data_IF_379051250678
#
_entry.id   IF_379051250678
#
_cell.length_a   1.000
_cell.length_b   1.000
_cell.length_c   1.000
_cell.angle_alpha   90.00
_cell.angle_beta   90.00
_cell.angle_gamma   90.00
#
_symmetry.space_group_name_H-M   'P 1'
#
loop_
_entity.id
_entity.type
_entity.pdbx_description
1 polymer ?
#
# COMPACT_ATOMS: atom_id res chain seq x y z
N UNK A 1 22.26 -13.05 16.30
CA UNK A 1 21.35 -12.39 16.73
C UNK A 1 21.34 -11.42 15.56
N UNK A 2 20.40 -11.36 14.53
CA UNK A 2 20.26 -10.42 13.35
C UNK A 2 18.91 -9.63 13.78
N UNK A 3 18.99 -8.39 15.02
CA UNK A 3 17.97 -7.70 15.37
C UNK A 3 17.06 -7.08 14.37
N UNK A 4 16.15 -7.74 13.40
CA UNK A 4 15.75 -7.56 12.88
C UNK A 4 14.43 -6.39 13.48
N UNK A 5 14.99 -4.79 13.38
CA UNK A 5 14.30 -4.40 13.99
C UNK A 5 12.47 -4.21 13.08
N UNK A 6 11.38 -4.76 13.70
CA UNK A 6 10.52 -5.24 13.16
C UNK A 6 9.77 -3.74 13.26
N UNK A 7 9.77 -2.82 12.03
CA UNK A 7 8.52 -1.48 12.52
C UNK A 7 7.68 -1.75 12.43
N UNK A 8 7.19 -2.25 13.62
CA UNK A 8 5.39 -2.39 13.40
C UNK A 8 4.80 -1.49 13.77
N UNK A 9 5.08 -0.18 13.36
CA UNK A 9 4.53 1.40 13.15
C UNK A 9 3.48 1.36 12.04
N UNK A 10 2.07 1.43 12.29
CA UNK A 10 1.29 1.49 11.23
C UNK A 10 1.54 2.66 10.32
N UNK A 11 1.27 2.11 8.75
CA UNK A 11 1.56 3.12 7.53
C UNK A 11 0.56 2.80 6.82
N UNK A 12 0.74 4.05 5.51
CA UNK A 12 0.10 3.17 4.50
C UNK A 12 0.66 2.62 3.65
N UNK A 13 0.09 2.54 2.48
CA UNK A 13 0.39 1.38 1.46
C UNK A 13 -0.55 1.62 0.18
N UNK A 14 0.17 2.19 -1.05
CA UNK A 14 -1.28 1.98 -2.31
C UNK A 14 -0.74 1.21 -2.84
N UNK A 15 -2.72 0.70 -3.06
CA UNK A 15 -2.73 -0.78 -4.14
C UNK A 15 -3.99 -0.27 -4.76
N UNK A 16 -3.51 -0.58 -6.09
CA UNK A 16 -4.77 -0.18 -7.55
C UNK A 16 -4.92 1.48 -7.53
N UNK A 17 -3.92 2.26 -7.29
CA UNK A 17 -4.36 3.78 -6.96
C UNK A 17 -4.59 4.40 -5.75
N UNK A 18 -5.28 3.43 -4.68
CA UNK A 18 -6.02 3.85 -4.05
C UNK A 18 -4.62 3.55 -2.46
N UNK A 19 -4.83 4.53 -1.73
CA UNK A 19 -4.61 4.45 -0.36
C UNK A 19 -4.93 3.86 0.74
N UNK A 20 -4.43 3.24 1.38
CA UNK A 20 -4.95 2.18 2.70
C UNK A 20 -4.39 2.27 3.31
N UNK A 21 -4.56 2.23 4.58
CA UNK A 21 -4.27 2.04 6.16
C UNK A 21 -3.55 0.78 6.79
N UNK A 22 -2.55 0.39 6.52
CA UNK A 22 -2.27 -0.60 6.86
C UNK A 22 -1.62 -0.41 8.89
N UNK A 23 -2.06 -0.99 9.73
CA UNK A 23 -2.16 -0.92 11.36
C UNK A 23 -1.15 -2.49 11.67
N UNK A 24 -1.30 -2.42 12.87
CA UNK A 24 -0.41 -3.78 13.30
C UNK A 24 -1.37 -4.59 13.81
N UNK A 25 -2.93 -4.77 13.39
CA UNK A 25 -3.48 -5.42 13.33
C UNK A 25 -3.75 -6.31 12.03
N UNK A 26 -3.30 -5.57 11.47
CA UNK A 26 -3.55 -6.11 9.72
C UNK A 26 -2.02 -6.76 9.28
N UNK A 27 -0.86 -6.12 10.01
CA UNK A 27 0.37 -6.47 9.74
C UNK A 27 0.33 -8.38 10.63
N UNK A 28 -0.06 -8.10 12.00
CA UNK A 28 -0.09 -9.35 12.48
C UNK A 28 -0.73 -10.74 11.73
N UNK A 29 -2.32 -9.83 11.23
CA UNK A 29 -2.90 -11.09 10.73
C UNK A 29 -2.20 -11.47 9.67
N UNK A 30 -1.62 -10.65 8.85
CA UNK A 30 -0.88 -10.89 7.22
C UNK A 30 0.31 -12.18 7.26
N UNK A 31 -0.20 -13.26 6.45
CA UNK A 31 0.88 -14.53 6.59
C UNK A 31 1.71 -13.92 6.00
N UNK A 32 2.18 -13.31 5.69
CA UNK A 32 3.32 -12.83 4.58
C UNK A 32 4.24 -12.23 5.52
N UNK A 33 3.58 -11.69 7.29
CA UNK A 33 4.42 -11.00 7.99
C UNK A 33 4.57 -9.41 7.84
N UNK A 34 6.05 -8.87 8.21
CA UNK A 34 6.81 -8.01 7.74
C UNK A 34 6.72 -7.43 6.19
N UNK A 35 7.12 -8.60 5.28
CA UNK A 35 7.54 -8.20 3.62
C UNK A 35 6.21 -6.86 3.17
N UNK A 36 5.08 -6.57 3.96
CA UNK A 36 4.62 -5.60 3.50
C UNK A 36 5.07 -4.22 3.93
N UNK A 37 5.70 -4.48 4.74
CA UNK A 37 6.92 -2.96 5.11
C UNK A 37 7.79 -2.50 4.28
N UNK A 38 8.40 -3.49 3.53
CA UNK A 38 9.15 -3.11 2.09
C UNK A 38 7.97 -1.89 1.33
N UNK A 39 7.04 -1.58 0.87
CA UNK A 39 6.13 -1.02 0.25
C UNK A 39 5.62 -0.01 1.37
N UNK A 40 6.04 0.76 2.46
CA UNK A 40 5.71 1.75 2.74
C UNK A 40 5.74 3.17 2.59
N UNK A 41 4.54 3.81 2.20
CA UNK A 41 4.67 4.73 1.53
C UNK A 41 4.36 4.82 -0.28
N UNK A 42 4.57 3.60 -0.33
CA UNK A 42 4.67 3.17 -2.06
C UNK A 42 3.43 2.55 -2.71
N UNK A 43 3.97 2.39 -3.98
CA UNK A 43 2.51 1.61 -4.41
C UNK A 43 3.20 0.43 -4.70
N UNK A 44 2.36 -0.96 -3.96
CA UNK A 44 2.58 -2.52 -3.73
C UNK A 44 1.46 -2.92 -4.96
N UNK A 45 0.61 -2.21 -5.79
CA UNK A 45 -0.40 -2.69 -6.60
C UNK A 45 0.13 -4.17 -7.24
N UNK A 46 1.31 -3.85 -8.29
CA UNK A 46 1.83 -4.96 -8.75
C UNK A 46 2.29 -5.90 -7.55
N UNK A 47 2.73 -5.78 -6.94
CA UNK A 47 2.97 -7.00 -5.14
C UNK A 47 2.20 -7.56 -5.11
N UNK A 48 1.02 -6.76 -4.88
CA UNK A 48 -0.47 -7.44 -4.09
C UNK A 48 -1.04 -8.11 -5.27
N UNK A 49 -1.16 -7.67 -6.18
CA UNK A 49 -1.82 -8.39 -7.57
C UNK A 49 -0.64 -9.91 -7.91
N UNK A 50 0.85 -10.35 -7.90
CA UNK A 50 1.76 -10.89 -8.18
C UNK A 50 1.69 -11.95 -7.06
N UNK A 51 1.67 -11.67 -5.36
CA UNK A 51 1.65 -12.65 -4.23
C UNK A 51 0.17 -13.20 -4.04
N UNK A 52 -0.94 -12.29 -4.60
CA UNK A 52 -2.72 -12.15 -4.22
C UNK A 52 -3.21 -12.78 -5.24
N UNK A 53 -3.08 -12.79 -6.75
CA UNK A 53 -3.38 -12.97 -7.45
C UNK A 53 -5.02 -14.05 -7.30
N UNK A 54 -4.17 -15.16 -6.91
CA UNK A 54 -5.63 -16.59 -7.03
C UNK A 54 -6.52 -16.70 -5.27
N UNK A 55 -6.20 -15.87 -4.68
CA UNK A 55 -6.77 -15.28 -3.08
C UNK A 55 -7.74 -14.46 -3.00
N UNK A 56 -9.04 -14.71 -3.05
CA UNK A 56 -10.09 -13.89 -2.91
C UNK A 56 -10.34 -13.41 -1.59
N UNK A 57 -10.13 -13.96 -0.14
CA UNK A 57 -9.87 -13.56 0.73
C UNK A 57 -8.82 -12.44 0.61
N UNK A 58 -8.08 -12.11 0.48
CA UNK A 58 -7.11 -11.10 0.53
C UNK A 58 -7.83 -9.59 -0.44
N UNK A 59 -8.10 -9.99 -1.62
CA UNK A 59 -9.12 -8.97 -1.90
C UNK A 59 -9.93 -8.11 -1.27
N UNK A 60 -11.07 -9.57 -0.42
CA UNK A 60 -12.11 -8.76 0.65
C UNK A 60 -11.45 -7.97 1.22
N UNK A 61 -10.05 -8.93 2.13
CA UNK A 61 -10.34 -7.74 3.50
C UNK A 61 -9.30 -6.06 2.70
N UNK A 62 -8.42 -6.93 1.55
CA UNK A 62 -8.24 -4.81 0.85
C UNK A 62 -9.26 -3.67 0.50
N UNK A 63 -10.73 -4.78 0.55
CA UNK A 63 -11.96 -3.86 -0.19
C UNK A 63 -12.43 -3.45 1.26
N UNK A 64 -12.35 -4.37 2.76
CA UNK A 64 -12.80 -4.01 3.55
C UNK A 64 -11.65 -2.69 4.19
N UNK A 65 -10.20 -2.75 4.21
CA UNK A 65 -9.29 -1.55 4.73
C UNK A 65 -9.69 -0.49 3.73
N UNK A 66 -9.99 -0.35 2.57
CA UNK A 66 -10.20 0.72 1.72
C UNK A 66 -11.58 1.41 1.82
N UNK A 67 -12.76 0.50 2.12
CA UNK A 67 -13.76 1.18 3.19
C UNK A 67 -13.70 1.86 4.53
N UNK A 68 -12.65 0.96 5.03
CA UNK A 68 -12.50 1.70 6.81
C UNK A 68 -11.55 2.96 6.37
N UNK A 69 -10.90 3.03 5.39
CA UNK A 69 -10.09 4.19 5.28
C UNK A 69 -10.92 5.34 4.43
N UNK A 70 -10.62 6.27 5.70
CA UNK A 70 -12.02 7.57 5.88
C UNK A 70 -10.73 8.79 4.98
N UNK A 71 -9.88 8.65 4.54
CA UNK A 71 -8.43 9.23 3.49
C UNK A 71 -7.90 8.69 2.65
N UNK A 72 -8.38 8.95 1.67
CA UNK A 72 -7.99 8.84 0.40
C UNK A 72 -6.19 9.33 -0.26
N UNK A 73 -5.86 10.79 0.96
CA UNK A 73 -5.09 11.41 0.50
C UNK A 73 -4.47 11.57 1.89
N UNK A 74 -3.71 10.72 2.59
CA UNK A 74 -2.86 11.12 3.72
C UNK A 74 -1.94 11.91 3.03
N UNK A 75 -1.30 13.20 3.54
CA UNK A 75 -0.17 14.31 3.36
C UNK A 75 1.34 13.49 3.71
N UNK A 76 1.14 12.56 2.95
CA UNK A 76 2.75 12.25 2.56
C UNK A 76 3.02 12.95 1.85
N UNK A 77 4.43 13.83 2.45
CA UNK A 77 5.01 14.66 1.62
C UNK A 77 5.77 14.16 0.82
N UNK A 78 5.14 13.83 -0.42
CA UNK A 78 5.61 13.22 -1.69
C UNK A 78 6.82 14.20 -2.23
N UNK A 79 7.85 14.17 -1.96
CA UNK A 79 8.71 15.12 -2.16
C UNK A 79 8.49 15.11 -3.83
N UNK A 80 8.15 16.44 -4.61
CA UNK A 80 7.44 16.40 -5.99
C UNK A 80 8.45 15.91 -6.88
N UNK A 81 8.19 14.45 -7.63
CA UNK A 81 8.20 14.30 -9.03
C UNK A 81 7.32 15.09 -10.00
N UNK A 82 6.97 16.26 -9.90
CA UNK A 82 6.28 16.83 -10.93
C UNK A 82 6.64 16.16 -12.55
N UNK A 83 6.04 14.73 -12.88
CA UNK A 83 6.43 14.41 -13.97
C UNK A 83 5.56 15.10 -15.21
N UNK A 84 5.58 16.53 -15.37
CA UNK A 84 5.36 17.17 -16.91
C UNK A 84 5.31 15.92 -17.41
N UNK A 85 4.48 15.54 -18.08
CA UNK A 85 3.48 15.15 -19.79
C UNK A 85 2.20 15.10 -19.76
N UNK A 86 1.58 16.20 -19.79
CA UNK A 86 0.47 16.21 -19.95
C UNK A 86 0.71 16.94 -21.55
N UNK A 87 0.27 15.28 -22.10
CA UNK A 87 -0.25 15.01 -23.71
C UNK A 87 -1.21 16.73 -24.21
N UNK A 88 -0.75 17.09 -24.91
CA UNK A 88 -1.58 17.50 -25.72
C UNK A 88 -1.16 17.82 -27.16
N UNK A 89 -2.24 16.95 -27.79
CA UNK A 89 -2.32 16.91 -29.16
C UNK A 89 -2.00 17.93 -30.05
N UNK A 90 -1.11 17.51 -31.17
CA UNK A 90 -1.79 18.24 -32.33
C UNK A 90 -2.65 19.04 -32.86
N UNK A 91 -2.57 20.63 -33.25
CA UNK A 91 -2.46 20.90 -34.60
C UNK A 91 -2.39 22.28 -34.83
#
# INVERSE_FOLDING_TARGET
MVVRSFDDRPFYLKIDGKWVYVDEAVLRNHPGGSAITTYRNKDASTVFHTFHAESKEAYRWLQQLKKECPTQDPKIVEEKVCTTSGLRFLS
#
